data_IF_070295515666
#
_entry.id   IF_070295515666
#
_cell.length_a   1.000
_cell.length_b   1.000
_cell.length_c   1.000
_cell.angle_alpha   90.00
_cell.angle_beta   90.00
_cell.angle_gamma   90.00
#
_symmetry.space_group_name_H-M   'P 1'
#
loop_
_entity.id
_entity.type
_entity.pdbx_description
1 polymer ?
#
# COMPACT_ATOMS: atom_id res chain seq x y z
N UNK A 1 11.96 33.54 11.50
CA UNK A 1 11.03 33.29 10.81
C UNK A 1 10.53 31.38 11.27
N UNK A 2 9.88 30.91 11.74
CA UNK A 2 9.64 29.51 11.59
C UNK A 2 8.88 29.02 10.66
N UNK A 3 7.88 29.83 9.37
CA UNK A 3 7.85 29.41 8.35
C UNK A 3 9.00 28.74 7.25
N UNK A 4 10.30 29.57 7.40
CA UNK A 4 11.33 29.37 6.81
C UNK A 4 11.65 27.53 6.56
N UNK A 5 11.72 26.94 7.84
CA UNK A 5 11.92 25.72 8.27
C UNK A 5 11.31 24.56 7.49
N UNK A 6 9.79 24.92 7.57
CA UNK A 6 9.16 23.77 5.92
C UNK A 6 9.57 24.29 5.12
N UNK A 7 10.14 25.24 4.33
CA UNK A 7 10.45 25.53 3.15
C UNK A 7 11.47 24.92 2.48
N UNK A 8 12.54 24.33 3.40
CA UNK A 8 13.60 23.68 2.99
C UNK A 8 13.67 22.55 2.45
N UNK A 9 14.35 22.19 1.55
CA UNK A 9 14.07 20.43 0.78
C UNK A 9 14.27 19.19 1.44
N UNK A 10 14.47 19.27 2.75
CA UNK A 10 14.05 18.35 3.65
C UNK A 10 12.56 17.95 4.18
N UNK A 11 12.22 18.77 3.60
CA UNK A 11 10.36 18.81 3.84
C UNK A 11 9.82 19.05 2.49
N UNK A 12 10.51 18.60 1.41
CA UNK A 12 9.90 18.51 0.02
C UNK A 12 9.37 17.18 0.04
N UNK A 13 8.12 17.19 -0.78
CA UNK A 13 7.47 15.80 -1.29
C UNK A 13 8.51 14.48 -1.37
N UNK A 14 9.49 14.86 -2.04
CA UNK A 14 10.32 13.61 -2.36
C UNK A 14 11.25 13.24 -1.23
N UNK A 15 11.85 14.06 -0.59
CA UNK A 15 12.27 13.54 0.78
C UNK A 15 11.52 12.63 1.93
N UNK A 16 10.29 12.98 1.73
CA UNK A 16 9.76 12.61 2.85
C UNK A 16 8.83 11.59 2.15
N UNK A 17 8.54 11.37 1.11
CA UNK A 17 8.53 9.99 0.66
C UNK A 17 9.45 8.91 0.36
N UNK A 18 10.70 9.13 0.60
CA UNK A 18 11.66 8.70 0.54
C UNK A 18 11.86 8.15 1.73
N UNK A 19 11.61 8.85 2.71
CA UNK A 19 11.85 8.99 4.05
C UNK A 19 10.56 7.49 4.73
N UNK A 20 9.83 7.65 4.21
CA UNK A 20 8.33 6.57 4.13
C UNK A 20 8.76 5.59 3.88
N UNK A 21 9.50 5.44 2.69
CA UNK A 21 9.35 4.19 2.03
C UNK A 21 10.92 3.47 2.33
N UNK A 22 11.91 4.15 3.01
CA UNK A 22 13.16 3.58 4.07
C UNK A 22 12.32 3.11 5.39
N UNK A 23 11.00 3.10 5.76
CA UNK A 23 10.57 3.30 6.77
C UNK A 23 10.46 1.58 7.08
N UNK A 24 10.95 0.67 8.04
CA UNK A 24 10.85 -0.46 8.14
C UNK A 24 9.23 -1.00 8.13
N UNK A 25 9.24 -1.63 7.07
CA UNK A 25 7.70 -2.55 6.72
C UNK A 25 7.31 -3.60 7.97
N UNK A 26 6.41 -2.68 8.84
CA UNK A 26 5.86 -4.00 9.89
C UNK A 26 4.41 -4.80 9.03
N UNK A 27 4.50 -6.23 8.53
CA UNK A 27 3.35 -6.34 7.31
C UNK A 27 2.61 -6.82 9.08
N UNK A 28 1.05 -6.87 8.34
CA UNK A 28 0.30 -7.52 9.40
C UNK A 28 0.10 -8.84 9.28
N UNK A 29 -0.35 -10.11 10.13
CA UNK A 29 -0.89 -11.17 10.34
C UNK A 29 -1.23 -11.73 8.63
N UNK A 30 -2.16 -11.17 7.77
CA UNK A 30 -2.55 -11.34 6.74
C UNK A 30 -1.21 -11.41 5.93
N UNK A 31 -0.47 -10.51 5.83
CA UNK A 31 0.30 -10.03 5.06
C UNK A 31 1.70 -11.12 5.38
N UNK A 32 2.16 -11.13 6.64
CA UNK A 32 2.98 -12.66 6.81
C UNK A 32 2.84 -13.96 6.67
N UNK A 33 1.34 -14.46 6.07
CA UNK A 33 1.05 -15.34 6.30
C UNK A 33 1.63 -15.73 4.15
N UNK A 34 1.65 -14.45 3.71
CA UNK A 34 2.36 -14.89 2.28
C UNK A 34 1.11 -15.54 1.20
N UNK A 35 -0.44 -15.27 1.73
CA UNK A 35 -1.25 -15.90 0.98
C UNK A 35 -2.04 -14.85 -0.30
N UNK A 36 -1.81 -14.10 -0.04
CA UNK A 36 -2.20 -12.61 -0.80
C UNK A 36 -0.59 -12.25 -1.63
N UNK A 37 -0.87 -11.67 -2.97
CA UNK A 37 -0.04 -10.75 -3.83
C UNK A 37 -0.54 -9.73 -4.02
N UNK A 38 0.35 -9.15 -3.57
CA UNK A 38 0.10 -7.52 -3.81
C UNK A 38 0.46 -6.99 -5.04
N UNK A 39 -0.54 -6.25 -5.93
CA UNK A 39 -0.69 -5.86 -7.03
C UNK A 39 -0.36 -4.05 -7.14
N UNK A 40 0.11 -3.54 -7.56
CA UNK A 40 -0.08 -1.92 -7.62
C UNK A 40 -0.97 -1.98 -8.83
N UNK A 41 -1.93 -0.88 -8.26
CA UNK A 41 -3.07 -0.25 -9.74
C UNK A 41 -2.94 0.77 -9.97
N UNK A 42 -3.03 1.62 -11.23
CA UNK A 42 -2.93 2.77 -11.59
C UNK A 42 -4.01 4.12 -11.82
N UNK A 43 -5.35 3.07 -11.84
CA UNK A 43 -6.67 3.42 -11.90
C UNK A 43 -7.35 3.44 -10.86
N UNK A 44 -8.51 4.02 -10.74
CA UNK A 44 -9.30 3.88 -9.86
C UNK A 44 -10.31 2.75 -9.62
N UNK A 45 -10.42 1.53 -10.06
CA UNK A 45 -11.23 0.30 -10.64
C UNK A 45 -9.73 -0.50 -11.54
N UNK A 46 -10.02 -1.84 -10.36
CA UNK A 46 -9.70 -3.32 -11.04
C UNK A 46 -10.32 -4.07 -11.33
N UNK A 47 -10.31 -4.32 -12.60
CA UNK A 47 -10.32 -6.22 -13.19
C UNK A 47 -9.96 -7.47 -12.88
N UNK A 48 -10.49 -8.20 -12.15
CA UNK A 48 -10.12 -9.24 -11.91
C UNK A 48 -10.59 -10.40 -12.57
N UNK A 49 -9.93 -11.09 -13.89
CA UNK A 49 -10.66 -12.16 -14.33
C UNK A 49 -10.44 -13.45 -14.13
N UNK A 50 -11.48 -14.17 -13.66
CA UNK A 50 -11.65 -15.41 -13.15
C UNK A 50 -11.97 -16.19 -14.58
N UNK A 51 -11.22 -17.37 -14.66
CA UNK A 51 -11.38 -18.55 -15.42
C UNK A 51 -11.70 -19.70 -14.65
N UNK A 52 -12.74 -19.86 -15.42
CA UNK A 52 -13.76 -21.25 -14.53
C UNK A 52 -13.44 -22.40 -14.84
N UNK A 53 -12.72 -22.90 -13.87
CA UNK A 53 -11.51 -24.38 -14.20
C UNK A 53 -12.98 -25.48 -13.87
N UNK A 54 -13.98 -25.74 -14.97
CA UNK A 54 -14.25 -27.04 -14.27
C UNK A 54 -13.70 -28.21 -15.11
N UNK A 55 -13.16 -29.01 -14.05
CA UNK A 55 -12.46 -30.17 -14.15
C UNK A 55 -13.97 -30.92 -14.51
N UNK A 56 -14.40 -31.49 -16.23
CA UNK A 56 -15.05 -32.65 -16.45
C UNK A 56 -14.37 -33.86 -16.82
N UNK A 57 -14.71 -34.64 -15.87
CA UNK A 57 -13.90 -35.99 -16.16
C UNK A 57 -14.60 -36.69 -17.66
N UNK A 58 -13.45 -37.10 -18.00
CA UNK A 58 -13.54 -38.02 -19.58
C UNK A 58 -13.93 -38.74 -19.57
N UNK A 59 -15.55 -39.26 -20.02
CA UNK A 59 -16.11 -40.51 -19.96
C UNK A 59 -15.39 -41.60 -20.68
N UNK A 60 -15.18 -42.73 -20.34
CA UNK A 60 -14.74 -44.22 -20.86
C UNK A 60 -15.72 -44.14 -21.94
N UNK A 61 -14.99 -44.15 -23.39
CA UNK A 61 -15.60 -44.73 -24.37
C UNK A 61 -14.94 -45.72 -25.53
N UNK A 62 -15.80 -46.49 -26.11
CA UNK A 62 -15.69 -47.54 -26.83
C UNK A 62 -14.39 -47.50 -27.83
N UNK A 63 -13.36 -48.09 -28.14
CA UNK A 63 -12.63 -48.20 -29.04
C UNK A 63 -13.10 -47.62 -30.00
N UNK A 64 -12.72 -46.16 -31.25
CA UNK A 64 -13.00 -46.17 -31.94
C UNK A 64 -14.12 -44.61 -32.07
N UNK A 65 -15.18 -44.91 -31.00
CA UNK A 65 -16.16 -43.54 -30.98
C UNK A 65 -15.20 -42.32 -30.84
N UNK A 66 -15.88 -41.55 -31.30
CA UNK A 66 -15.38 -40.16 -31.61
C UNK A 66 -15.61 -39.32 -30.36
N UNK A 67 -14.21 -38.92 -29.86
CA UNK A 67 -13.73 -38.15 -28.32
C UNK A 67 -14.62 -36.89 -28.44
N UNK A 68 -15.01 -36.68 -27.31
CA UNK A 68 -15.76 -35.50 -26.83
C UNK A 68 -15.39 -34.11 -26.98
N UNK A 69 -16.23 -33.18 -27.37
CA UNK A 69 -14.75 -31.86 -27.68
C UNK A 69 -14.81 -31.22 -26.12
N UNK A 70 -13.61 -31.27 -26.06
CA UNK A 70 -13.19 -30.33 -24.69
C UNK A 70 -14.21 -28.84 -25.02
N UNK A 71 -14.89 -28.38 -23.65
CA UNK A 71 -15.69 -27.33 -23.99
C UNK A 71 -14.73 -26.43 -23.25
N UNK A 72 -14.70 -25.23 -23.74
CA UNK A 72 -14.08 -23.82 -23.33
C UNK A 72 -14.76 -23.52 -22.32
N UNK A 73 -13.71 -23.25 -21.47
CA UNK A 73 -13.94 -22.29 -20.14
C UNK A 73 -14.60 -21.03 -20.17
N UNK A 74 -15.83 -20.21 -19.67
CA UNK A 74 -16.44 -19.24 -19.59
C UNK A 74 -14.97 -18.40 -18.64
N UNK A 75 -14.26 -17.24 -18.89
CA UNK A 75 -14.20 -16.63 -18.35
C UNK A 75 -14.90 -15.10 -18.10
N UNK A 76 -15.39 -14.67 -16.43
CA UNK A 76 -15.75 -14.07 -16.29
C UNK A 76 -14.93 -12.99 -15.22
N UNK A 77 -15.16 -11.41 -15.87
CA UNK A 77 -14.43 -10.78 -15.18
C UNK A 77 -15.42 -9.84 -14.19
N UNK A 78 -14.68 -9.82 -12.59
CA UNK A 78 -15.15 -9.11 -11.44
C UNK A 78 -14.16 -7.58 -11.53
N UNK A 79 -15.36 -6.53 -11.32
CA UNK A 79 -14.43 -5.38 -11.36
C UNK A 79 -14.91 -4.93 -9.68
N UNK A 80 -13.92 -4.75 -9.27
CA UNK A 80 -13.75 -3.85 -8.20
C UNK A 80 -13.32 -2.31 -8.08
N UNK A 81 -13.86 -2.41 -7.31
CA UNK A 81 -13.60 -0.02 -6.77
C UNK A 81 -12.81 -0.26 -6.12
N UNK A 82 -11.44 0.84 -6.04
CA UNK A 82 -10.54 1.27 -4.97
C UNK A 82 -11.13 1.95 -4.04
N UNK A 83 -11.10 1.85 -2.31
CA UNK A 83 -10.83 2.26 -1.87
C UNK A 83 -10.21 3.39 -1.25
N UNK A 84 -10.70 4.70 -1.22
CA UNK A 84 -9.94 5.89 -0.50
C UNK A 84 -9.74 6.10 0.93
N UNK A 85 -8.36 5.82 1.13
CA UNK A 85 -8.21 5.82 2.37
C UNK A 85 -7.37 6.72 2.89
N UNK A 86 -8.39 8.27 2.72
CA UNK A 86 -7.36 9.30 3.54
C UNK A 86 -7.17 9.16 5.20
N UNK A 87 -5.42 9.59 5.14
CA UNK A 87 -5.49 9.78 6.86
C UNK A 87 -4.83 11.17 6.91
N UNK A 88 -4.95 11.87 7.81
CA UNK A 88 -4.43 13.07 8.13
C UNK A 88 -3.81 13.18 9.55
N UNK A 89 -2.72 14.21 10.00
CA UNK A 89 -2.43 13.92 11.47
C UNK A 89 -1.87 15.81 11.64
N UNK A 90 -1.82 16.20 12.80
CA UNK A 90 -1.74 17.61 12.78
C UNK A 90 -0.56 17.78 13.82
N UNK A 91 0.87 18.62 13.26
CA UNK A 91 1.57 18.85 14.12
C UNK A 91 1.43 20.10 15.12
N UNK A 92 1.12 20.23 16.60
CA UNK A 92 1.58 21.16 17.84
C UNK A 92 2.07 21.68 17.36
N UNK A 93 2.28 23.37 17.77
CA UNK A 93 3.46 24.07 18.11
C UNK A 93 4.53 23.52 19.28
N UNK A 94 3.54 22.73 20.40
CA UNK A 94 3.93 22.64 21.39
C UNK A 94 4.94 21.54 21.48
N UNK A 95 4.24 20.67 20.32
CA UNK A 95 5.76 19.18 19.86
C UNK A 95 7.16 19.69 19.74
N UNK A 96 7.03 20.78 19.18
CA UNK A 96 7.90 21.23 18.17
C UNK A 96 8.58 22.28 19.04
N UNK A 97 8.15 22.92 20.02
CA UNK A 97 8.72 23.84 20.88
C UNK A 97 9.57 23.18 22.16
N UNK A 98 9.22 21.70 22.84
CA UNK A 98 9.89 21.06 23.70
C UNK A 98 11.03 20.44 23.11
N UNK A 99 11.35 20.22 21.66
CA UNK A 99 12.58 20.45 21.44
C UNK A 99 13.94 21.34 20.55
N UNK A 100 13.19 22.77 21.10
CA UNK A 100 13.97 24.47 20.57
C UNK A 100 14.57 24.15 21.98
N UNK A 101 15.16 23.49 22.97
CA UNK A 101 16.06 23.67 24.17
C UNK A 101 17.35 23.80 23.99
N UNK A 102 17.83 23.31 22.89
CA UNK A 102 19.25 23.13 22.36
C UNK A 102 19.29 23.40 20.89
N UNK A 103 19.80 24.75 20.63
CA UNK A 103 20.78 25.34 19.37
C UNK A 103 19.34 25.21 17.70
N UNK A 104 20.07 25.79 16.72
CA UNK A 104 19.18 26.38 15.86
C UNK A 104 19.37 24.70 14.86
N UNK A 105 20.60 24.17 15.14
CA UNK A 105 20.66 22.84 13.89
C UNK A 105 19.99 22.11 14.68
N UNK A 106 19.96 21.57 15.79
CA UNK A 106 19.06 20.64 16.82
C UNK A 106 17.71 20.75 16.28
N UNK A 107 17.17 22.07 15.82
CA UNK A 107 15.37 22.27 16.35
C UNK A 107 15.22 21.60 14.90
N UNK A 108 16.06 21.52 13.52
CA UNK A 108 15.60 21.27 12.15
C UNK A 108 15.34 19.85 12.13
N UNK A 109 16.67 19.41 13.04
CA UNK A 109 16.57 17.57 13.01
C UNK A 109 15.07 17.01 14.10
N UNK A 110 15.03 17.89 15.02
CA UNK A 110 13.83 17.57 16.12
C UNK A 110 12.71 17.61 15.20
N UNK A 111 12.37 18.43 14.39
CA UNK A 111 11.17 18.74 13.73
C UNK A 111 11.15 17.40 12.81
N UNK A 112 11.93 17.54 11.87
CA UNK A 112 12.15 16.31 11.20
C UNK A 112 12.00 14.99 11.90
N UNK A 113 12.29 14.65 13.06
CA UNK A 113 11.90 13.34 13.89
C UNK A 113 10.48 12.88 14.04
N UNK A 114 10.12 14.37 14.16
CA UNK A 114 8.68 14.58 14.50
C UNK A 114 7.29 14.14 13.42
N UNK A 115 7.92 14.68 12.68
CA UNK A 115 7.17 15.11 10.84
C UNK A 115 7.38 13.12 10.17
N UNK A 116 8.56 12.48 10.34
CA UNK A 116 8.79 11.31 9.80
C UNK A 116 8.50 10.05 10.70
N UNK A 117 8.17 10.38 12.57
CA UNK A 117 7.45 9.63 13.05
C UNK A 117 5.82 9.27 12.75
N UNK A 118 5.25 10.15 12.63
CA UNK A 118 4.14 10.82 12.02
C UNK A 118 3.63 10.12 10.89
N UNK A 119 5.12 10.15 9.82
CA UNK A 119 4.38 10.01 8.68
C UNK A 119 4.57 8.19 8.80
N UNK A 120 5.18 7.47 9.27
CA UNK A 120 5.62 5.92 9.60
C UNK A 120 4.47 5.43 10.54
N UNK A 121 3.90 6.11 11.19
CA UNK A 121 2.46 6.00 11.73
C UNK A 121 1.30 6.17 11.27
N UNK A 122 0.75 7.04 10.37
CA UNK A 122 0.09 6.74 9.53
C UNK A 122 0.47 5.78 8.60
N UNK A 123 1.26 5.95 7.74
CA UNK A 123 1.58 4.31 6.74
C UNK A 123 1.34 3.43 6.87
N UNK A 124 2.06 2.91 8.56
CA UNK A 124 1.90 1.65 9.22
C UNK A 124 -0.14 1.36 9.27
N UNK A 125 -1.01 2.48 9.63
CA UNK A 125 -2.14 2.76 9.63
C UNK A 125 -3.35 1.88 8.51
N UNK A 126 -2.53 2.59 7.30
CA UNK A 126 -3.28 2.40 6.14
C UNK A 126 -2.42 0.85 5.89
N UNK A 127 -1.78 0.58 6.49
CA UNK A 127 -1.33 -1.08 6.25
C UNK A 127 -2.18 -1.98 6.94
N UNK A 128 -2.40 -1.63 8.25
CA UNK A 128 -3.30 -2.41 8.69
C UNK A 128 -4.85 -2.79 8.87
N UNK A 129 -5.37 -1.95 7.87
CA UNK A 129 -6.74 -1.40 7.00
C UNK A 129 -6.91 -2.62 5.58
#
# INVERSE_FOLDING_TARGET
MPADIFSSDIFSIGSLTASINEADYVPSRLGQLGIFEETGIATTTATVEKDGDTLALVPAGERGAPADPLKRNKRTGVTFNAVHLPVTDTILADEVQNVRAFGSEDQLEGVQQVVNTKLGRMARRIDAT
#
